data_IF_908497787229
#
_entry.id   IF_908497787229
#
_cell.length_a   1.000
_cell.length_b   1.000
_cell.length_c   1.000
_cell.angle_alpha   90.00
_cell.angle_beta   90.00
_cell.angle_gamma   90.00
#
_symmetry.space_group_name_H-M   'P 1'
#
loop_
_entity.id
_entity.type
_entity.pdbx_description
1 polymer ?
#
# COMPACT_ATOMS: atom_id res chain seq x y z
N UNK A 1 16.30 7.77 31.93
CA UNK A 1 14.70 8.17 31.34
C UNK A 1 15.55 9.09 30.38
N UNK A 2 16.18 7.78 29.14
CA UNK A 2 17.05 9.16 28.26
C UNK A 2 16.93 8.44 26.95
N UNK A 3 16.80 9.81 25.92
CA UNK A 3 17.46 9.77 24.69
C UNK A 3 16.64 8.94 23.41
N UNK A 4 15.44 10.19 23.34
CA UNK A 4 15.37 10.34 21.77
C UNK A 4 14.05 10.94 21.25
N UNK A 5 13.14 11.35 22.01
CA UNK A 5 11.89 11.97 21.64
C UNK A 5 11.79 13.45 22.02
N UNK A 6 12.05 14.42 20.86
CA UNK A 6 11.67 15.62 21.32
C UNK A 6 10.08 15.78 21.29
N UNK A 7 9.71 16.24 22.12
CA UNK A 7 8.65 16.87 22.09
C UNK A 7 8.82 18.07 22.90
N UNK A 8 7.98 19.08 22.04
CA UNK A 8 7.13 20.18 22.48
C UNK A 8 6.42 20.33 23.68
N UNK A 9 5.75 20.79 24.85
CA UNK A 9 4.90 20.98 25.32
C UNK A 9 4.78 22.54 25.23
N UNK A 10 3.34 22.68 25.10
CA UNK A 10 2.94 24.31 24.82
C UNK A 10 1.38 24.35 24.86
N UNK A 11 1.15 25.40 25.75
CA UNK A 11 -0.66 25.32 26.80
C UNK A 11 -1.28 26.65 25.94
N UNK A 12 -2.15 26.11 25.24
CA UNK A 12 -3.13 26.91 24.01
C UNK A 12 -4.20 26.71 24.72
N UNK A 13 -5.12 27.74 25.20
CA UNK A 13 -6.53 28.05 25.47
C UNK A 13 -6.72 26.91 26.58
N UNK A 14 -5.94 26.64 27.42
CA UNK A 14 -5.72 26.05 28.64
C UNK A 14 -6.00 24.42 28.80
N UNK A 15 -5.63 23.99 27.33
CA UNK A 15 -5.46 22.74 27.07
C UNK A 15 -3.86 22.77 26.90
N UNK A 16 -3.21 21.85 27.30
CA UNK A 16 -2.04 21.10 27.31
C UNK A 16 -1.89 20.39 26.25
N UNK A 17 -0.81 20.96 24.79
CA UNK A 17 -0.52 20.44 23.75
C UNK A 17 0.30 19.84 23.00
N UNK A 18 0.69 18.40 23.40
CA UNK A 18 1.90 18.30 23.17
C UNK A 18 2.34 17.54 21.89
N UNK A 19 3.65 18.47 21.24
CA UNK A 19 3.49 18.34 20.28
C UNK A 19 5.15 17.01 19.92
N UNK A 20 4.65 15.87 19.40
CA UNK A 20 5.40 15.32 19.45
C UNK A 20 6.53 15.10 18.04
N UNK A 21 7.39 15.42 18.10
CA UNK A 21 8.29 15.39 16.58
C UNK A 21 9.13 14.06 16.53
N UNK A 22 8.34 13.50 15.50
CA UNK A 22 8.89 12.35 14.69
C UNK A 22 10.58 12.21 14.86
N UNK A 23 11.25 11.05 15.03
CA UNK A 23 12.70 11.00 15.56
C UNK A 23 13.18 10.21 14.27
N UNK A 24 14.53 10.83 13.21
CA UNK A 24 14.92 10.14 12.62
C UNK A 24 15.07 8.76 12.37
N UNK A 25 15.06 7.75 13.48
CA UNK A 25 14.88 6.77 13.71
C UNK A 25 13.59 6.12 13.44
N UNK A 26 12.77 6.40 13.76
CA UNK A 26 11.44 6.08 13.60
C UNK A 26 11.10 6.47 11.87
N UNK A 27 11.38 7.51 11.51
CA UNK A 27 11.32 7.68 9.82
C UNK A 27 11.77 6.65 8.65
N UNK A 28 13.46 6.48 9.52
CA UNK A 28 13.92 5.45 8.96
C UNK A 28 13.23 3.86 8.94
N UNK A 29 13.28 3.73 10.03
CA UNK A 29 12.14 2.04 10.33
C UNK A 29 11.30 2.05 9.43
N UNK A 30 10.20 3.15 9.49
CA UNK A 30 9.33 3.46 8.52
C UNK A 30 9.12 3.34 7.51
N UNK A 31 10.09 4.19 6.53
CA UNK A 31 10.84 3.81 5.21
C UNK A 31 11.19 2.33 5.35
N UNK A 32 12.22 2.16 5.64
CA UNK A 32 12.37 0.37 5.75
C UNK A 32 11.38 -0.72 5.43
N UNK A 33 10.39 -0.64 6.18
CA UNK A 33 9.30 -1.42 6.18
C UNK A 33 8.45 -1.20 5.32
N UNK A 34 7.78 0.39 4.56
CA UNK A 34 7.52 0.90 3.57
C UNK A 34 7.51 0.28 2.66
N UNK A 35 9.26 0.30 2.37
CA UNK A 35 9.82 -0.28 1.04
C UNK A 35 9.29 -1.96 1.08
N UNK A 36 9.84 -2.67 2.05
CA UNK A 36 9.65 -4.14 1.87
C UNK A 36 8.27 -4.50 1.71
N UNK A 37 7.34 -3.62 2.09
CA UNK A 37 5.91 -4.17 2.06
C UNK A 37 5.52 -3.58 0.68
N UNK A 38 5.69 -2.95 0.06
CA UNK A 38 5.68 -1.94 -1.67
C UNK A 38 5.91 -3.29 -2.21
N UNK A 39 6.86 -3.83 -1.66
CA UNK A 39 7.81 -4.74 -2.92
C UNK A 39 6.59 -6.34 -2.88
N UNK A 40 6.44 -6.31 -1.95
CA UNK A 40 4.94 -7.19 -1.71
C UNK A 40 4.07 -7.16 -2.39
N UNK A 41 3.15 -6.07 -2.19
CA UNK A 41 2.49 -5.41 -2.71
C UNK A 41 2.51 -5.10 -4.25
N UNK A 42 3.46 -4.94 -5.09
CA UNK A 42 3.63 -4.88 -6.04
C UNK A 42 3.76 -6.06 -7.24
N UNK A 43 3.93 -7.43 -6.65
CA UNK A 43 3.83 -8.37 -6.89
C UNK A 43 2.57 -9.23 -7.21
N UNK A 44 1.66 -8.61 -5.71
CA UNK A 44 0.66 -9.25 -6.16
C UNK A 44 -0.07 -8.30 -7.14
N UNK A 45 0.30 -7.07 -7.58
CA UNK A 45 -0.45 -6.10 -8.64
C UNK A 45 -0.12 -7.04 -9.83
N UNK A 46 1.50 -7.11 -9.85
CA UNK A 46 1.83 -7.77 -11.27
C UNK A 46 1.69 -9.23 -11.53
N UNK A 47 0.98 -9.86 -10.26
CA UNK A 47 0.58 -11.40 -10.72
C UNK A 47 -0.93 -11.00 -11.38
N UNK A 48 -2.01 -10.04 -10.42
CA UNK A 48 -3.06 -9.65 -11.11
C UNK A 48 -3.28 -9.06 -12.43
N UNK A 49 -2.76 -8.48 -12.86
CA UNK A 49 -2.47 -7.73 -14.06
C UNK A 49 -2.34 -9.36 -15.07
N UNK A 50 -1.16 -10.10 -15.17
CA UNK A 50 -0.76 -11.17 -16.04
C UNK A 50 -1.51 -12.29 -15.44
N UNK A 51 -2.77 -11.97 -14.91
CA UNK A 51 -3.62 -12.94 -14.61
C UNK A 51 -4.91 -12.58 -15.67
N UNK A 52 -5.12 -11.20 -16.09
CA UNK A 52 -5.99 -10.95 -17.18
C UNK A 52 -5.41 -11.61 -18.74
N UNK A 53 -6.80 -12.24 -19.35
CA UNK A 53 -6.15 -12.70 -20.32
C UNK A 53 -5.98 -11.79 -21.47
N UNK A 54 -4.72 -12.55 -22.68
CA UNK A 54 -4.32 -11.16 -22.91
C UNK A 54 -5.22 -11.29 -24.13
N UNK A 55 -6.16 -12.21 -24.79
CA UNK A 55 -7.33 -12.29 -25.31
C UNK A 55 -8.19 -10.63 -25.45
N UNK A 56 -8.26 -10.20 -24.32
CA UNK A 56 -9.22 -8.65 -24.12
C UNK A 56 -8.44 -7.70 -24.85
N UNK A 57 -6.87 -8.27 -24.83
CA UNK A 57 -6.46 -7.06 -25.29
C UNK A 57 -5.97 -6.65 -26.92
N UNK A 58 -6.16 -7.98 -27.36
CA UNK A 58 -6.02 -8.40 -28.69
C UNK A 58 -7.98 -8.05 -29.27
N UNK A 59 -8.82 -8.49 -28.60
CA UNK A 59 -10.08 -8.12 -29.09
C UNK A 59 -10.24 -6.77 -29.10
N UNK A 60 -10.16 -5.53 -27.82
CA UNK A 60 -10.11 -4.20 -27.69
C UNK A 60 -9.26 -3.78 -28.89
N UNK A 61 -8.00 -4.28 -29.30
CA UNK A 61 -7.56 -3.70 -30.47
C UNK A 61 -8.09 -3.53 -32.32
N UNK A 62 -8.89 -4.79 -32.27
CA UNK A 62 -9.90 -4.92 -33.31
C UNK A 62 -10.88 -4.02 -33.25
N UNK A 63 -11.00 -3.81 -31.77
CA UNK A 63 -12.04 -3.04 -31.77
C UNK A 63 -11.56 -1.37 -32.15
N UNK A 64 -10.57 -1.40 -32.45
CA UNK A 64 -9.59 0.09 -32.63
C UNK A 64 -9.39 0.50 -31.39
N UNK A 65 -9.34 0.27 -30.08
CA UNK A 65 -8.56 0.84 -29.08
C UNK A 65 -7.17 0.68 -29.37
N UNK A 66 -6.46 2.47 -28.55
CA UNK A 66 -5.14 2.03 -28.56
C UNK A 66 -4.86 1.21 -26.88
N UNK A 67 -3.60 0.87 -27.25
CA UNK A 67 -2.99 -0.09 -26.54
C UNK A 67 -3.14 0.63 -24.76
N UNK A 68 -2.89 1.80 -24.43
CA UNK A 68 -3.12 2.78 -23.34
C UNK A 68 -4.80 2.63 -22.91
N UNK A 69 -5.70 2.68 -24.02
CA UNK A 69 -6.74 2.67 -23.53
C UNK A 69 -7.66 1.53 -23.55
N UNK A 70 -7.06 0.56 -23.86
CA UNK A 70 -7.35 -1.20 -23.51
C UNK A 70 -6.80 -1.53 -21.50
N UNK A 71 -5.50 -1.04 -21.68
CA UNK A 71 -4.94 -1.15 -20.40
C UNK A 71 -5.64 -0.30 -19.33
N UNK A 72 -6.06 1.07 -19.80
CA UNK A 72 -6.65 1.79 -18.65
C UNK A 72 -7.98 1.39 -18.08
N UNK A 73 -9.22 1.03 -19.44
CA UNK A 73 -10.42 1.04 -19.31
C UNK A 73 -10.78 -0.79 -18.95
N UNK A 74 -9.68 -1.87 -19.13
CA UNK A 74 -10.31 -3.15 -19.32
C UNK A 74 -9.14 -3.75 -18.63
N UNK A 75 -7.47 -3.70 -18.59
CA UNK A 75 -7.04 -4.85 -17.87
C UNK A 75 -6.83 -4.18 -16.25
N UNK A 76 -6.99 -2.89 -16.05
CA UNK A 76 -6.36 -2.19 -15.16
C UNK A 76 -7.60 -1.98 -13.93
N UNK A 77 -8.97 -2.28 -14.62
CA UNK A 77 -10.12 -2.55 -13.27
C UNK A 77 -9.99 -3.73 -12.70
N UNK A 78 -10.11 -5.00 -13.98
CA UNK A 78 -9.88 -6.21 -13.91
C UNK A 78 -8.93 -6.58 -12.69
N UNK A 79 -8.21 -6.48 -12.92
CA UNK A 79 -6.52 -6.84 -12.58
C UNK A 79 -6.79 -6.11 -10.70
N UNK A 80 -7.70 -4.77 -10.66
CA UNK A 80 -7.69 -4.51 -9.26
C UNK A 80 -9.10 -5.11 -8.45
N UNK A 81 -9.80 -5.66 -9.23
CA UNK A 81 -11.19 -6.61 -8.66
C UNK A 81 -10.51 -7.70 -8.33
N UNK A 82 -9.21 -8.56 -9.03
CA UNK A 82 -8.51 -9.49 -9.16
C UNK A 82 -7.68 -9.38 -7.51
N UNK A 83 -7.17 -8.13 -7.47
CA UNK A 83 -5.97 -8.07 -6.07
C UNK A 83 -7.27 -8.22 -4.90
N UNK A 84 -8.41 -7.02 -5.07
CA UNK A 84 -8.56 -6.83 -3.33
C UNK A 84 -9.34 -8.27 -2.79
N UNK A 85 -9.35 -8.96 -3.27
CA UNK A 85 -9.57 -10.57 -2.69
C UNK A 85 -8.56 -10.87 -1.74
N UNK A 86 -7.22 -10.63 -2.35
CA UNK A 86 -6.25 -11.58 -2.09
C UNK A 86 -5.72 -9.89 -0.90
N UNK A 87 -5.75 -9.18 -0.61
CA UNK A 87 -5.75 -7.71 -0.08
C UNK A 87 -6.51 -8.45 1.31
N UNK A 88 -8.10 -8.27 1.29
CA UNK A 88 -9.15 -8.83 2.24
C UNK A 88 -8.27 -10.04 3.12
N UNK A 89 -7.91 -11.18 2.16
CA UNK A 89 -7.26 -12.01 2.97
C UNK A 89 -5.71 -12.18 3.96
N UNK A 90 -5.19 -11.52 3.65
CA UNK A 90 -3.79 -10.75 3.85
C UNK A 90 -3.94 -9.51 4.87
N UNK A 91 -5.22 -8.46 4.79
CA UNK A 91 -5.85 -8.18 5.95
C UNK A 91 -6.67 -8.64 7.71
N UNK A 92 -6.99 -9.86 6.89
CA UNK A 92 -7.34 -11.05 7.84
C UNK A 92 -6.60 -11.41 8.73
N UNK A 93 -5.17 -11.37 7.99
CA UNK A 93 -3.97 -12.14 8.89
C UNK A 93 -3.21 -11.11 9.79
N UNK A 94 -3.11 -9.92 8.85
CA UNK A 94 -2.34 -8.81 9.86
C UNK A 94 -2.69 -9.03 11.24
N UNK A 95 -3.78 -9.33 12.13
CA UNK A 95 -4.17 -9.21 13.07
C UNK A 95 -2.97 -10.69 13.94
N UNK A 96 -3.05 -12.02 13.18
CA UNK A 96 -2.21 -12.55 13.50
C UNK A 96 -0.81 -12.80 13.29
N UNK A 97 -0.18 -11.91 12.54
CA UNK A 97 1.17 -11.59 12.17
C UNK A 97 1.44 -10.63 14.12
N UNK A 98 0.87 -10.08 13.93
CA UNK A 98 1.03 -8.59 15.15
C UNK A 98 0.69 -9.23 16.53
N UNK A 99 0.24 -10.13 16.87
CA UNK A 99 0.49 -10.97 17.87
C UNK A 99 1.30 -12.10 18.25
N UNK A 100 2.58 -12.18 17.01
CA UNK A 100 3.83 -12.78 17.17
C UNK A 100 4.92 -12.04 17.19
N UNK A 101 4.57 -10.85 16.96
CA UNK A 101 5.71 -9.56 17.21
C UNK A 101 5.96 -9.17 18.45
N UNK A 102 4.67 -9.14 19.24
CA UNK A 102 4.50 -8.45 19.95
C UNK A 102 4.82 -9.39 21.47
#
# INVERSE_FOLDING_TARGET
LGRGIWYTSFVFFGRDITLVFLNARIIICMLTLSLNSSAYQAEYMRGAILSVSTGQLTAAQSLGMSKIASIRHIVLPQALRRVIPSWSNEAAYLPKYTVIVS
#
